data_IF_506686606331
#
_entry.id   IF_506686606331
#
_cell.length_a   1.000
_cell.length_b   1.000
_cell.length_c   1.000
_cell.angle_alpha   90.00
_cell.angle_beta   90.00
_cell.angle_gamma   90.00
#
_symmetry.space_group_name_H-M   'P 1'
#
loop_
_entity.id
_entity.type
_entity.pdbx_description
1 polymer ?
#
# COMPACT_ATOMS: atom_id res chain seq x y z
N UNK A 1 -38.67 5.21 27.24
CA UNK A 1 -38.60 6.45 26.80
C UNK A 1 -37.78 6.29 25.49
N UNK A 2 -38.18 5.97 24.41
CA UNK A 2 -37.24 5.66 23.34
C UNK A 2 -36.97 6.86 22.49
N UNK A 3 -35.78 7.35 22.43
CA UNK A 3 -35.66 8.83 21.91
C UNK A 3 -35.59 7.95 20.08
N UNK A 4 -36.18 8.23 19.30
CA UNK A 4 -36.09 8.39 17.88
C UNK A 4 -35.52 8.98 17.34
N UNK A 5 -33.89 8.41 17.12
CA UNK A 5 -32.85 9.70 16.17
C UNK A 5 -33.22 9.43 14.84
N UNK A 6 -34.37 10.73 14.42
CA UNK A 6 -34.92 10.56 13.20
C UNK A 6 -33.35 11.39 11.98
N UNK A 7 -33.37 10.71 11.19
CA UNK A 7 -32.88 11.29 10.09
C UNK A 7 -31.38 12.25 9.84
N UNK A 8 -30.54 11.82 10.25
CA UNK A 8 -29.21 12.33 9.73
C UNK A 8 -29.24 12.23 8.40
N UNK A 9 -29.64 12.69 7.61
CA UNK A 9 -29.13 12.75 5.88
C UNK A 9 -27.41 12.40 6.16
N UNK A 10 -27.28 11.42 4.95
CA UNK A 10 -25.95 11.63 4.23
C UNK A 10 -25.76 12.60 3.63
N UNK A 11 -25.06 13.71 3.46
CA UNK A 11 -24.76 14.79 2.79
C UNK A 11 -23.70 14.42 2.48
N UNK A 12 -22.98 13.31 2.05
CA UNK A 12 -22.07 13.33 1.13
C UNK A 12 -22.36 13.34 -0.78
N UNK A 13 -21.29 13.59 -1.57
CA UNK A 13 -21.58 13.39 -2.79
C UNK A 13 -21.91 11.78 -2.96
N UNK A 14 -23.21 11.33 -3.59
CA UNK A 14 -23.53 10.02 -4.22
C UNK A 14 -22.02 9.20 -4.64
N UNK A 15 -21.63 8.36 -4.34
CA UNK A 15 -20.80 7.72 -5.20
C UNK A 15 -20.31 7.58 -7.00
N UNK A 16 -19.84 8.10 -7.52
CA UNK A 16 -20.22 8.50 -9.26
C UNK A 16 -20.36 6.90 -9.25
N UNK A 17 -20.48 6.81 -10.89
CA UNK A 17 -21.05 5.45 -11.53
C UNK A 17 -19.24 4.72 -12.05
N UNK A 18 -18.36 5.20 -12.47
CA UNK A 18 -17.40 4.46 -12.54
C UNK A 18 -16.32 4.16 -11.07
N UNK A 19 -17.12 4.30 -10.12
CA UNK A 19 -16.39 3.73 -8.61
C UNK A 19 -17.50 2.64 -7.99
N UNK A 20 -18.18 2.46 -8.61
CA UNK A 20 -19.32 1.69 -8.33
C UNK A 20 -19.05 -0.13 -8.78
N UNK A 21 -18.66 -0.81 -7.93
CA UNK A 21 -18.05 -2.24 -8.14
C UNK A 21 -18.71 -3.10 -8.34
N UNK A 22 -19.94 -4.05 -8.80
CA UNK A 22 -20.46 -4.89 -8.12
C UNK A 22 -19.99 -5.97 -7.13
N UNK A 23 -20.52 -5.97 -6.12
CA UNK A 23 -20.21 -7.13 -4.85
C UNK A 23 -20.24 -7.98 -5.18
N UNK A 24 -19.63 -9.34 -5.97
CA UNK A 24 -19.35 -10.51 -5.98
C UNK A 24 -18.66 -11.21 -4.43
N UNK A 25 -19.37 -11.54 -3.55
CA UNK A 25 -19.36 -12.67 -2.33
C UNK A 25 -18.98 -13.68 -3.27
N UNK A 26 -17.72 -14.22 -3.73
CA UNK A 26 -17.49 -16.27 -4.86
C UNK A 26 -16.78 -17.27 -2.82
N UNK A 27 -17.49 -18.24 -3.13
CA UNK A 27 -16.95 -18.81 -1.99
C UNK A 27 -15.23 -19.42 -1.76
N UNK A 28 -14.70 -18.90 -3.03
CA UNK A 28 -13.36 -18.65 -2.84
C UNK A 28 -12.72 -17.60 -1.86
N UNK A 29 -13.44 -16.54 -2.04
CA UNK A 29 -13.13 -15.14 -0.81
C UNK A 29 -13.58 -15.63 0.50
N UNK A 30 -14.43 -16.55 0.99
CA UNK A 30 -14.96 -16.80 2.29
C UNK A 30 -13.90 -18.11 2.48
N UNK A 31 -13.48 -19.17 1.77
CA UNK A 31 -12.62 -20.17 2.00
C UNK A 31 -11.31 -19.27 2.43
N UNK A 32 -10.48 -17.96 1.78
CA UNK A 32 -9.25 -17.64 1.99
C UNK A 32 -9.33 -16.93 3.29
N UNK A 33 -10.80 -16.18 3.32
CA UNK A 33 -10.21 -15.55 4.78
C UNK A 33 -10.89 -16.52 5.98
N UNK A 34 -10.92 -17.84 5.74
CA UNK A 34 -11.61 -18.29 6.87
C UNK A 34 -9.60 -19.10 7.24
N UNK A 35 -9.03 -19.47 5.61
CA UNK A 35 -7.41 -19.52 5.97
C UNK A 35 -6.60 -19.11 6.39
N UNK A 36 -6.74 -17.64 6.21
CA UNK A 36 -5.65 -16.38 6.84
C UNK A 36 -6.28 -16.33 8.35
N UNK A 37 -7.59 -15.88 8.98
CA UNK A 37 -7.71 -15.95 10.31
C UNK A 37 -7.62 -17.40 10.55
N UNK A 38 -7.97 -18.40 11.03
CA UNK A 38 -6.75 -19.73 11.34
C UNK A 38 -5.26 -19.76 11.71
N UNK A 39 -4.90 -19.02 10.48
CA UNK A 39 -3.25 -18.88 11.12
C UNK A 39 -3.22 -17.15 11.56
N UNK A 40 -4.10 -16.83 11.89
CA UNK A 40 -3.56 -15.32 12.81
C UNK A 40 -3.14 -14.20 11.74
N UNK A 41 -3.29 -14.38 10.38
CA UNK A 41 -2.71 -13.62 9.42
C UNK A 41 -3.86 -12.86 8.70
N UNK A 42 -3.23 -10.98 8.88
CA UNK A 42 -3.65 -10.00 8.72
C UNK A 42 -3.60 -9.56 6.91
N UNK A 43 -4.11 -9.21 6.33
CA UNK A 43 -4.23 -9.18 4.93
C UNK A 43 -4.85 -7.43 5.12
N UNK A 44 -3.93 -6.12 4.22
CA UNK A 44 -4.44 -5.21 4.00
C UNK A 44 -5.62 -5.12 2.93
N UNK A 45 -5.91 -6.30 1.91
CA UNK A 45 -7.27 -6.34 1.24
C UNK A 45 -8.46 -6.58 2.18
N UNK A 46 -8.73 -7.10 3.84
CA UNK A 46 -9.51 -7.34 4.40
C UNK A 46 -9.45 -5.99 5.43
N UNK A 47 -8.38 -5.54 5.82
CA UNK A 47 -8.34 -4.36 6.85
C UNK A 47 -8.56 -2.80 6.34
N UNK A 48 -8.21 -2.96 5.32
CA UNK A 48 -8.45 -1.76 4.40
C UNK A 48 -9.92 -1.64 3.81
N UNK A 49 -10.60 -2.62 4.27
CA UNK A 49 -11.72 -2.94 3.32
C UNK A 49 -11.33 -2.79 1.66
N UNK A 50 -10.61 -3.49 1.15
CA UNK A 50 -10.35 -3.22 -0.03
C UNK A 50 -11.05 -3.20 -1.46
N UNK A 51 -11.81 -2.26 -2.40
CA UNK A 51 -12.88 -2.91 -3.44
C UNK A 51 -12.18 -3.70 -4.54
N UNK A 52 -11.09 -4.24 -4.75
CA UNK A 52 -10.26 -5.26 -5.49
C UNK A 52 -10.13 -6.34 -4.92
N UNK A 53 -10.02 -6.64 -3.98
CA UNK A 53 -9.84 -7.70 -3.31
C UNK A 53 -10.54 -8.99 -3.82
N UNK A 54 -11.51 -8.75 -4.15
CA UNK A 54 -12.06 -10.33 -5.13
C UNK A 54 -11.42 -10.89 -6.34
N UNK A 55 -11.22 -9.51 -7.33
CA UNK A 55 -10.52 -9.58 -8.50
C UNK A 55 -8.71 -10.04 -7.97
N UNK A 56 -8.32 -9.42 -7.29
CA UNK A 56 -6.71 -9.64 -6.72
C UNK A 56 -6.84 -10.94 -6.84
N UNK A 57 -7.39 -11.78 -5.72
CA UNK A 57 -7.65 -13.10 -4.93
C UNK A 57 -7.79 -14.30 -6.51
N UNK A 58 -8.67 -13.85 -7.02
CA UNK A 58 -9.48 -14.26 -8.24
C UNK A 58 -7.35 -14.65 -9.20
N UNK A 59 -7.00 -13.67 -9.61
CA UNK A 59 -5.87 -13.75 -9.67
C UNK A 59 -4.35 -13.86 -9.18
N UNK A 60 -4.60 -14.70 -8.21
CA UNK A 60 -3.61 -15.62 -7.44
C UNK A 60 -3.13 -13.99 -6.75
N UNK A 61 -2.98 -12.86 -6.52
CA UNK A 61 -2.27 -11.70 -5.85
C UNK A 61 -2.96 -11.56 -4.15
N UNK A 62 -2.15 -11.57 -3.24
CA UNK A 62 -2.40 -10.69 -1.73
C UNK A 62 -1.39 -9.91 -1.66
N UNK A 63 -1.83 -9.21 -0.53
CA UNK A 63 -0.82 -8.15 0.44
C UNK A 63 -1.26 -8.68 1.88
N UNK A 64 -0.02 -9.19 2.29
CA UNK A 64 0.00 -9.98 3.87
C UNK A 64 0.75 -8.36 4.31
N UNK A 65 -0.22 -8.05 5.54
CA UNK A 65 0.40 -7.05 6.44
C UNK A 65 1.23 -7.45 7.56
N UNK A 66 2.06 -7.64 7.93
CA UNK A 66 3.11 -7.96 8.90
C UNK A 66 2.81 -7.39 10.20
N UNK A 67 3.43 -7.75 10.73
CA UNK A 67 3.69 -6.89 12.96
C UNK A 67 2.02 -6.93 13.29
N UNK A 68 1.09 -7.72 13.27
CA UNK A 68 0.17 -7.25 13.51
C UNK A 68 -0.64 -6.60 12.79
N UNK A 69 -2.62 -6.06 14.05
CA UNK A 69 -2.82 -5.34 13.10
C UNK A 69 -3.10 -4.25 13.74
N UNK A 70 -2.41 -3.46 14.65
CA UNK A 70 -2.29 -2.17 15.42
C UNK A 70 -0.86 -1.22 15.02
N UNK A 71 -1.46 -0.08 14.77
CA UNK A 71 -0.45 0.56 14.25
C UNK A 71 0.26 1.60 15.18
N UNK A 72 1.27 2.04 14.93
CA UNK A 72 1.29 3.30 16.69
C UNK A 72 1.27 4.54 15.53
N UNK A 73 1.15 4.58 14.11
CA UNK A 73 0.48 5.76 13.80
C UNK A 73 -1.04 6.16 13.26
N UNK A 74 -1.78 7.30 13.42
CA UNK A 74 -2.97 7.69 13.05
C UNK A 74 -3.29 8.29 11.66
N UNK A 75 -2.87 8.02 10.70
CA UNK A 75 -3.41 8.30 8.98
C UNK A 75 -4.52 8.85 8.94
N UNK A 76 -5.26 10.22 8.62
CA UNK A 76 -6.50 10.06 9.02
C UNK A 76 -6.84 9.44 7.66
N UNK A 77 -6.34 8.61 6.75
CA UNK A 77 -7.04 7.87 5.74
C UNK A 77 -7.51 6.24 5.83
N UNK A 78 -6.62 6.06 6.81
CA UNK A 78 -6.61 4.86 7.23
C UNK A 78 -7.30 4.02 7.94
N UNK A 79 -8.01 2.82 7.47
CA UNK A 79 -9.31 2.29 8.94
C UNK A 79 -8.14 1.44 9.86
N UNK A 80 -7.07 1.33 10.04
CA UNK A 80 -5.57 0.18 10.40
C UNK A 80 -6.32 0.85 11.93
N UNK A 81 -5.93 -0.21 13.08
CA UNK A 81 -6.43 0.37 14.12
C UNK A 81 -5.04 1.16 14.95
N UNK A 82 -5.24 2.26 15.34
CA UNK A 82 -4.16 3.04 16.50
C UNK A 82 -3.61 2.31 17.85
N UNK A 83 -2.85 2.51 18.19
CA UNK A 83 -2.28 1.71 19.23
C UNK A 83 -0.63 1.29 19.26
N UNK A 84 -0.60 0.47 20.95
CA UNK A 84 0.51 -0.15 21.23
C UNK A 84 0.87 -1.63 20.35
N UNK A 85 1.32 -1.94 19.71
CA UNK A 85 0.98 -3.52 18.87
C UNK A 85 1.85 -4.71 19.72
N UNK A 86 1.69 -5.48 19.14
CA UNK A 86 1.96 -6.82 20.02
C UNK A 86 3.46 -6.69 20.37
N UNK A 87 4.02 -7.44 21.35
CA UNK A 87 5.10 -8.13 21.23
C UNK A 87 6.24 -9.00 20.41
N UNK A 88 6.98 -8.58 19.70
CA UNK A 88 8.02 -9.31 18.81
C UNK A 88 7.32 -10.92 19.43
N UNK A 89 7.60 -11.25 20.90
CA UNK A 89 7.75 -13.01 20.87
C UNK A 89 6.19 -13.50 20.37
N UNK A 90 5.59 -12.49 20.07
CA UNK A 90 4.01 -13.19 19.85
C UNK A 90 4.23 -13.26 17.81
N UNK A 91 4.93 -12.59 17.25
CA UNK A 91 5.08 -12.59 15.95
C UNK A 91 6.72 -13.70 15.72
N UNK A 92 7.13 -13.99 16.19
CA UNK A 92 8.14 -15.08 15.95
C UNK A 92 7.81 -15.70 14.91
N UNK A 93 6.52 -16.83 14.57
CA UNK A 93 6.31 -17.89 13.37
C UNK A 93 5.53 -16.98 12.21
N UNK A 94 5.20 -15.66 12.29
CA UNK A 94 4.37 -14.87 11.36
C UNK A 94 5.04 -15.09 10.15
N UNK A 95 6.60 -15.01 10.11
CA UNK A 95 7.39 -14.71 8.87
C UNK A 95 6.80 -16.46 7.75
N UNK A 96 7.18 -17.34 8.66
CA UNK A 96 6.73 -18.76 8.65
C UNK A 96 5.08 -18.67 7.99
N UNK A 97 4.65 -18.47 8.59
CA UNK A 97 3.12 -18.41 8.34
C UNK A 97 2.91 -17.85 6.86
N UNK A 98 3.07 -17.02 7.27
CA UNK A 98 3.04 -15.76 5.82
C UNK A 98 3.26 -16.57 4.64
N UNK A 99 5.05 -17.23 4.11
CA UNK A 99 5.49 -18.18 3.60
C UNK A 99 4.47 -19.09 3.08
N UNK A 100 3.96 -19.99 4.00
CA UNK A 100 3.17 -20.94 3.84
C UNK A 100 1.64 -20.76 3.52
N UNK A 101 1.15 -19.47 3.80
CA UNK A 101 0.38 -19.25 3.22
C UNK A 101 0.00 -18.72 1.49
N UNK A 102 1.19 -18.12 1.09
CA UNK A 102 2.03 -17.59 0.00
C UNK A 102 1.52 -19.13 -0.76
N UNK A 103 2.15 -20.13 -0.22
CA UNK A 103 2.30 -21.02 -1.07
C UNK A 103 1.28 -21.98 -1.36
N UNK A 104 0.30 -22.19 -0.19
CA UNK A 104 -1.27 -22.70 -0.54
C UNK A 104 -1.92 -22.33 -1.59
N UNK A 105 -1.98 -20.51 -1.71
CA UNK A 105 -2.53 -19.74 -2.65
C UNK A 105 -1.61 -19.89 -3.96
N UNK A 106 -0.86 -20.13 -4.35
CA UNK A 106 0.43 -20.72 -5.27
C UNK A 106 0.68 -19.11 -6.21
N UNK A 107 0.75 -18.16 -5.03
CA UNK A 107 1.10 -16.34 -5.93
C UNK A 107 2.52 -16.75 -6.24
N UNK A 108 2.24 -16.29 -7.07
CA UNK A 108 3.44 -15.81 -8.40
C UNK A 108 4.30 -14.19 -7.89
N UNK A 109 3.30 -13.59 -7.32
CA UNK A 109 3.68 -12.17 -6.70
C UNK A 109 2.97 -12.11 -5.43
N UNK A 110 3.93 -11.89 -4.54
CA UNK A 110 4.06 -11.47 -2.96
C UNK A 110 4.19 -10.15 -2.53
N UNK A 111 3.29 -9.57 -1.87
CA UNK A 111 3.23 -7.84 -1.44
C UNK A 111 2.95 -8.40 0.19
N UNK A 112 4.50 -7.17 0.50
CA UNK A 112 4.30 -7.91 1.90
C UNK A 112 4.14 -6.37 2.38
N UNK A 113 3.44 -5.79 3.01
CA UNK A 113 3.15 -4.24 4.30
C UNK A 113 3.22 -5.00 5.46
N UNK A 114 2.99 -3.79 6.22
CA UNK A 114 3.39 -3.70 7.78
C UNK A 114 1.97 -2.77 8.09
N UNK A 115 1.84 -2.70 9.16
CA UNK A 115 1.79 -1.76 10.11
C UNK A 115 3.04 -0.88 10.91
N UNK A 116 2.89 0.48 10.84
CA UNK A 116 4.27 1.05 11.69
C UNK A 116 4.36 0.59 13.33
N UNK A 117 5.63 0.33 13.47
CA UNK A 117 5.90 0.18 14.62
C UNK A 117 6.74 1.20 15.54
N UNK A 118 6.70 2.67 15.21
CA UNK A 118 7.68 3.28 15.82
C UNK A 118 8.41 2.84 17.44
N UNK A 119 7.70 2.09 18.08
CA UNK A 119 8.40 1.90 19.41
C UNK A 119 9.87 1.02 18.99
N UNK A 120 9.70 0.39 18.19
CA UNK A 120 11.10 -0.54 17.55
C UNK A 120 12.10 0.12 17.16
N UNK A 121 12.88 -0.18 17.68
CA UNK A 121 14.32 0.84 17.19
C UNK A 121 14.36 0.47 15.61
N UNK A 122 14.18 -0.87 15.15
CA UNK A 122 14.35 -1.03 13.77
C UNK A 122 12.90 -0.86 12.86
N UNK A 123 12.39 -0.41 13.31
CA UNK A 123 10.64 -0.02 12.97
C UNK A 123 10.14 -1.27 12.19
N UNK A 124 10.42 -2.69 12.38
CA UNK A 124 10.48 -3.89 12.21
C UNK A 124 11.58 -4.49 10.66
N UNK A 125 12.33 -4.16 10.58
CA UNK A 125 13.08 -4.24 9.25
C UNK A 125 13.37 -5.50 9.59
N UNK A 126 13.85 -5.82 10.64
CA UNK A 126 14.09 -7.19 10.92
C UNK A 126 13.35 -8.26 10.06
N UNK A 127 12.10 -8.00 11.01
CA UNK A 127 10.80 -9.13 10.60
C UNK A 127 10.71 -9.02 9.05
N UNK A 128 10.59 -8.13 8.37
CA UNK A 128 10.41 -7.92 6.94
C UNK A 128 11.43 -9.10 6.05
N UNK A 129 13.08 -8.49 6.81
CA UNK A 129 13.87 -9.52 6.21
C UNK A 129 13.66 -11.17 6.16
N UNK A 130 13.19 -11.42 7.62
CA UNK A 130 12.78 -12.88 7.51
C UNK A 130 11.60 -13.17 6.99
N UNK A 131 10.95 -12.70 6.88
CA UNK A 131 9.46 -12.39 5.81
C UNK A 131 9.83 -12.69 4.74
N UNK A 132 10.98 -12.19 4.36
CA UNK A 132 10.99 -11.97 2.53
C UNK A 132 11.99 -13.49 2.05
N UNK A 133 12.97 -13.60 3.61
CA UNK A 133 13.48 -14.94 3.26
C UNK A 133 13.00 -16.62 3.43
N UNK A 134 11.54 -16.29 4.25
CA UNK A 134 11.02 -17.52 4.33
C UNK A 134 10.02 -17.68 2.76
N UNK A 135 9.52 -16.60 2.58
CA UNK A 135 8.97 -16.63 1.43
C UNK A 135 9.64 -16.99 0.34
N UNK A 136 10.76 -16.87 -0.34
CA UNK A 136 11.59 -16.81 -1.16
C UNK A 136 11.88 -18.49 -1.04
N UNK A 137 12.55 -18.84 0.07
CA UNK A 137 12.81 -20.20 0.31
C UNK A 137 11.76 -20.93 0.15
N UNK A 138 10.45 -20.56 0.20
CA UNK A 138 9.27 -21.94 -0.10
C UNK A 138 8.82 -21.29 -1.52
N UNK A 139 8.87 -20.75 -2.06
CA UNK A 139 8.26 -19.84 -3.43
C UNK A 139 9.50 -19.28 -3.93
N UNK A 140 10.67 -20.21 -4.82
CA UNK A 140 11.31 -19.00 -5.04
C UNK A 140 11.83 -18.59 -6.26
N UNK A 141 10.71 -18.84 -7.18
CA UNK A 141 10.20 -18.42 -8.26
C UNK A 141 9.33 -17.24 -8.53
N UNK A 142 8.69 -16.80 -7.31
CA UNK A 142 8.04 -15.94 -7.17
C UNK A 142 8.60 -14.58 -6.72
N UNK A 143 7.64 -13.67 -7.51
CA UNK A 143 8.61 -12.35 -7.15
C UNK A 143 7.90 -11.38 -5.60
N UNK A 144 8.63 -10.66 -4.99
CA UNK A 144 8.49 -10.10 -3.87
C UNK A 144 8.43 -8.62 -4.19
N UNK A 145 7.38 -8.52 -3.35
CA UNK A 145 7.31 -6.71 -3.19
C UNK A 145 7.04 -6.14 -1.84
N UNK A 146 7.78 -5.57 -1.39
CA UNK A 146 7.50 -4.90 -0.12
C UNK A 146 7.29 -3.24 -0.33
N UNK A 147 5.87 -2.78 0.83
CA UNK A 147 5.28 -1.77 1.00
C UNK A 147 5.71 -1.90 2.42
N UNK A 148 7.07 -0.45 2.80
CA UNK A 148 7.75 -0.73 3.96
C UNK A 148 6.95 1.05 4.72
N UNK A 149 7.12 1.15 6.25
CA UNK A 149 7.38 2.22 6.74
C UNK A 149 8.17 2.94 6.17
N UNK A 150 8.75 4.05 6.27
CA UNK A 150 9.84 5.18 6.43
C UNK A 150 10.81 4.98 7.53
N UNK A 151 10.82 3.64 8.43
CA UNK A 151 11.88 3.77 9.47
C UNK A 151 11.85 4.99 10.26
N UNK A 152 11.67 5.88 10.48
CA UNK A 152 12.10 7.22 10.64
C UNK A 152 13.06 7.96 10.19
N UNK A 153 13.43 7.47 9.14
CA UNK A 153 14.41 7.67 8.20
C UNK A 153 15.97 7.14 8.59
N UNK A 154 15.56 5.76 9.52
CA UNK A 154 16.54 4.69 9.34
C UNK A 154 17.52 4.31 8.34
N UNK A 155 18.42 4.71 7.90
CA UNK A 155 19.00 3.80 6.58
C UNK A 155 19.39 3.04 6.93
N UNK A 156 20.16 2.20 8.10
CA UNK A 156 20.60 0.67 8.29
C UNK A 156 19.01 -0.36 8.37
N UNK A 157 18.44 0.39 9.07
CA UNK A 157 16.80 -0.77 8.65
C UNK A 157 16.33 -0.52 7.51
N UNK A 158 16.72 0.56 6.31
CA UNK A 158 16.13 0.40 4.74
C UNK A 158 17.26 -0.65 4.45
N UNK A 159 18.45 -0.37 5.06
CA UNK A 159 19.33 -1.60 4.15
C UNK A 159 19.08 -3.21 4.60
N UNK A 160 18.70 -3.02 5.84
CA UNK A 160 17.93 -4.56 6.26
C UNK A 160 17.13 -5.37 5.28
N UNK A 161 16.30 -4.82 5.29
CA UNK A 161 15.16 -4.65 4.18
C UNK A 161 15.87 -5.28 2.88
N UNK A 162 16.70 -4.40 2.08
CA UNK A 162 16.72 -4.61 0.85
C UNK A 162 17.83 -5.54 0.54
N UNK A 163 18.75 -5.91 1.53
CA UNK A 163 19.88 -6.76 1.85
C UNK A 163 19.00 -8.03 1.76
N UNK A 164 17.59 -8.49 1.89
CA UNK A 164 16.82 -9.03 1.63
C UNK A 164 16.36 -9.51 0.13
N UNK A 165 16.75 -8.44 -0.54
CA UNK A 165 16.05 -8.38 -1.80
C UNK A 165 15.05 -8.99 -2.44
N UNK A 166 14.34 -7.97 -2.08
CA UNK A 166 12.82 -7.69 -2.47
C UNK A 166 13.03 -7.16 -4.54
N UNK A 167 12.22 -7.94 -5.10
CA UNK A 167 11.85 -7.54 -6.08
C UNK A 167 11.36 -6.23 -6.69
N UNK A 168 10.82 -5.46 -5.52
CA UNK A 168 10.13 -4.30 -5.97
C UNK A 168 9.94 -4.01 -3.94
N UNK A 169 11.03 -2.33 -4.05
CA UNK A 169 10.45 -1.50 -2.97
C UNK A 169 9.72 -0.58 -3.28
N UNK A 170 8.73 -0.51 -2.71
CA UNK A 170 7.63 0.42 -2.37
C UNK A 170 7.25 1.01 -0.73
N UNK A 171 7.65 2.52 -1.23
CA UNK A 171 6.81 3.45 -0.30
C UNK A 171 6.09 4.69 -0.38
N UNK A 172 4.86 4.37 0.02
CA UNK A 172 4.05 5.77 -0.89
C UNK A 172 4.03 6.80 0.08
N UNK A 173 4.03 7.92 -0.88
CA UNK A 173 3.66 8.88 -0.46
C UNK A 173 2.50 9.71 0.02
N UNK A 174 1.39 9.17 -0.36
CA UNK A 174 -0.16 9.27 -0.13
C UNK A 174 -0.63 10.49 -0.56
N UNK A 175 0.09 11.33 -0.50
CA UNK A 175 -0.88 12.80 -0.80
C UNK A 175 0.47 14.04 -0.88
N UNK A 176 -0.28 15.11 -1.50
CA UNK A 176 0.88 16.14 -1.80
C UNK A 176 1.51 16.99 -0.12
N UNK A 177 2.45 17.62 -0.59
CA UNK A 177 3.57 18.30 1.00
C UNK A 177 2.54 19.27 1.70
N UNK A 178 1.42 19.87 0.86
CA UNK A 178 0.51 20.81 1.81
C UNK A 178 -0.57 19.95 2.37
N UNK A 179 -0.80 18.67 1.74
CA UNK A 179 -1.74 18.27 2.83
C UNK A 179 -0.96 16.90 4.04
N UNK A 180 -0.17 16.96 3.34
CA UNK A 180 0.91 15.90 4.77
C UNK A 180 0.44 16.33 6.26
N UNK A 181 0.51 17.28 6.96
CA UNK A 181 -0.07 17.46 8.00
C UNK A 181 -1.61 16.93 8.82
N UNK A 182 -2.25 16.84 7.63
CA UNK A 182 -3.51 16.75 7.86
C UNK A 182 -3.69 15.25 7.27
N UNK A 183 -3.23 14.39 6.34
CA UNK A 183 -3.20 13.53 5.75
C UNK A 183 -2.72 12.48 6.60
N UNK A 184 -1.09 12.29 7.29
CA UNK A 184 -0.09 11.98 7.80
C UNK A 184 0.89 12.77 8.80
N UNK A 185 0.08 13.31 10.13
CA UNK A 185 0.75 13.84 10.70
C UNK A 185 1.69 13.37 11.38
N UNK A 186 2.18 12.15 11.72
CA UNK A 186 3.62 11.43 12.08
C UNK A 186 4.32 11.16 10.80
N UNK A 187 4.45 11.90 9.55
CA UNK A 187 5.07 11.26 8.50
C UNK A 187 5.64 12.73 8.19
N UNK A 188 7.14 12.80 7.09
CA UNK A 188 7.61 14.21 6.83
C UNK A 188 7.80 14.06 5.51
N UNK A 189 7.38 14.75 4.43
CA UNK A 189 7.47 14.94 2.86
C UNK A 189 8.69 14.07 2.48
N UNK A 190 9.54 15.29 2.85
CA UNK A 190 10.96 14.99 2.61
C UNK A 190 11.74 13.39 2.89
N UNK A 191 12.13 13.61 4.48
CA UNK A 191 12.03 11.78 4.78
C UNK A 191 11.37 10.86 3.64
N UNK A 192 9.83 11.40 3.28
CA UNK A 192 9.02 10.21 2.32
C UNK A 192 9.96 10.33 1.05
N UNK A 193 10.71 11.19 0.48
CA UNK A 193 11.21 11.27 -0.90
C UNK A 193 12.77 10.56 -0.50
N UNK A 194 13.35 11.07 0.41
CA UNK A 194 14.55 10.91 1.08
C UNK A 194 14.92 9.10 1.05
N UNK A 195 13.79 8.50 1.77
CA UNK A 195 13.27 6.72 1.90
C UNK A 195 13.71 6.09 0.49
N UNK A 196 12.77 6.79 -0.51
CA UNK A 196 12.88 6.13 -1.93
C UNK A 196 14.13 6.75 -2.63
N UNK A 197 14.61 7.61 -2.54
CA UNK A 197 16.12 7.97 -3.12
C UNK A 197 17.37 7.28 -2.80
N UNK A 198 16.98 6.63 -1.52
CA UNK A 198 18.39 5.83 -0.51
C UNK A 198 17.93 4.57 -1.03
N UNK A 199 16.68 3.97 -1.17
CA UNK A 199 16.52 2.91 -1.46
C UNK A 199 16.97 2.71 -3.02
N UNK A 200 17.03 3.18 -3.85
CA UNK A 200 17.41 3.17 -5.44
C UNK A 200 19.26 3.31 -5.59
N UNK A 201 19.62 3.96 -4.77
CA UNK A 201 21.09 4.46 -4.37
C UNK A 201 21.39 3.09 -3.82
N UNK A 202 20.92 2.15 -3.13
CA UNK A 202 21.24 1.36 -2.31
C UNK A 202 21.28 -0.01 -3.06
N UNK A 203 19.82 -0.73 -3.42
CA UNK A 203 19.94 -1.40 -4.85
C UNK A 203 19.48 -1.20 -5.89
N UNK A 204 20.32 -1.02 -7.18
CA UNK A 204 19.87 -0.16 -8.57
C UNK A 204 19.19 -1.05 -9.09
N UNK A 205 19.89 -2.79 -8.30
CA UNK A 205 18.41 -4.11 -9.21
C UNK A 205 17.12 -3.76 -8.75
N UNK A 206 16.85 -3.47 -7.52
CA UNK A 206 15.06 -3.60 -6.93
C UNK A 206 14.75 -2.42 -7.77
N UNK A 207 13.45 -2.77 -8.36
CA UNK A 207 12.57 -1.16 -8.39
C UNK A 207 11.97 -0.55 -7.55
N UNK A 208 11.84 1.07 -7.97
CA UNK A 208 11.60 1.48 -6.43
C UNK A 208 10.14 1.98 -7.23
N UNK A 209 9.07 2.03 -6.03
CA UNK A 209 7.71 2.37 -6.47
C UNK A 209 7.11 2.99 -5.14
N UNK A 210 6.52 4.03 -5.78
CA UNK A 210 5.65 5.15 -4.72
C UNK A 210 4.12 5.07 -5.34
N UNK A 211 2.97 5.14 -4.29
CA UNK A 211 1.33 5.51 -4.57
C UNK A 211 1.51 6.86 -3.74
N UNK A 212 0.27 7.49 -4.13
CA UNK A 212 -0.55 8.50 -3.57
C UNK A 212 -1.75 8.50 -4.24
N UNK A 213 -2.72 9.31 -3.16
CA UNK A 213 -4.47 9.28 -3.43
C UNK A 213 -4.65 10.37 -3.72
N UNK A 214 -5.39 11.02 -4.49
CA UNK A 214 -6.40 12.06 -5.26
C UNK A 214 -7.75 12.01 -4.42
N UNK A 215 -8.44 13.18 -4.82
CA UNK A 215 -9.57 13.54 -4.50
C UNK A 215 -9.63 13.93 -2.59
N UNK A 216 -8.50 14.17 -2.06
CA UNK A 216 -8.27 14.62 -0.61
C UNK A 216 -7.89 16.39 -0.37
N UNK A 217 -8.60 17.03 -1.82
CA UNK A 217 -8.55 19.00 -1.96
C UNK A 217 -7.22 18.95 -2.28
N UNK A 218 -6.14 18.26 -3.38
CA UNK A 218 -4.86 18.51 -3.49
C UNK A 218 -5.42 19.08 -5.05
N UNK A 219 -4.49 20.22 -5.58
CA UNK A 219 -4.51 20.90 -7.13
C UNK A 219 -3.50 20.09 -8.35
N UNK A 220 -4.23 20.08 -9.25
CA UNK A 220 -4.14 19.64 -10.11
C UNK A 220 -1.91 19.62 -10.39
N UNK A 221 -2.04 21.13 -10.25
CA UNK A 221 -0.39 21.21 -10.61
C UNK A 221 0.16 20.82 -9.15
N UNK A 222 -0.03 21.07 -8.00
CA UNK A 222 0.54 20.11 -7.08
C UNK A 222 0.39 18.81 -7.15
N UNK A 223 -0.18 17.69 -7.94
CA UNK A 223 0.14 16.28 -8.50
C UNK A 223 0.76 16.16 -9.22
N UNK A 224 0.86 17.13 -10.01
CA UNK A 224 2.21 17.37 -11.12
C UNK A 224 3.68 17.40 -10.57
N UNK A 225 3.41 18.15 -9.65
CA UNK A 225 4.82 18.39 -9.51
C UNK A 225 5.40 17.26 -8.30
N UNK A 226 4.07 17.00 -7.42
CA UNK A 226 4.65 15.59 -6.58
C UNK A 226 4.75 14.65 -7.70
N UNK A 227 4.93 14.14 -8.81
CA UNK A 227 5.66 13.44 -10.09
C UNK A 227 6.85 13.48 -10.64
N UNK A 228 7.00 14.80 -10.27
CA UNK A 228 8.47 15.58 -10.72
C UNK A 228 9.13 15.36 -9.81
N UNK A 229 9.03 15.33 -8.28
CA UNK A 229 9.47 14.97 -6.91
C UNK A 229 9.76 14.18 -6.79
N UNK A 230 8.76 12.93 -7.23
CA UNK A 230 9.39 11.74 -7.33
C UNK A 230 10.34 10.71 -8.54
N UNK A 231 9.99 11.78 -9.35
CA UNK A 231 11.09 11.08 -10.86
C UNK A 231 12.79 11.82 -10.40
N UNK A 232 12.33 13.08 -9.43
CA UNK A 232 13.75 13.64 -8.93
C UNK A 232 14.97 12.64 -7.77
N UNK A 233 13.30 12.17 -7.29
CA UNK A 233 14.11 10.75 -6.36
C UNK A 233 14.07 9.77 -7.28
N UNK A 234 14.39 9.51 -8.22
CA UNK A 234 14.81 7.83 -8.99
C UNK A 234 13.58 6.93 -8.90
N UNK A 235 12.47 7.91 -8.56
CA UNK A 235 11.33 6.55 -8.21
C UNK A 235 11.09 5.69 -10.13
N UNK A 236 10.97 4.50 -9.94
CA UNK A 236 10.79 4.18 -11.34
C UNK A 236 9.29 4.01 -11.35
N UNK A 237 8.51 3.65 -10.58
CA UNK A 237 6.62 3.33 -10.58
C UNK A 237 5.93 4.18 -9.92
N UNK A 238 4.86 5.25 -10.58
CA UNK A 238 4.04 5.66 -9.63
C UNK A 238 2.36 4.74 -9.79
N UNK A 239 1.93 5.18 -8.70
CA UNK A 239 0.23 4.74 -8.53
C UNK A 239 -0.38 5.84 -7.50
N UNK A 240 -1.69 6.11 -8.76
CA UNK A 240 -2.53 7.03 -8.76
C UNK A 240 -3.71 6.37 -8.34
N UNK A 241 -4.30 6.61 -7.18
CA UNK A 241 -5.82 6.00 -6.84
C UNK A 241 -6.79 7.06 -6.48
N UNK A 242 -8.02 6.95 -6.28
CA UNK A 242 -8.81 7.62 -5.25
C UNK A 242 -8.88 7.50 -4.60
N UNK A 243 -8.92 8.37 -3.35
CA UNK A 243 -9.59 8.15 -1.87
C UNK A 243 -10.80 8.12 -1.70
N UNK A 244 -10.85 6.94 -0.76
CA UNK A 244 -12.52 6.49 -0.21
C UNK A 244 -12.34 6.40 0.91
N UNK A 245 -13.36 7.04 1.45
CA UNK A 245 -13.67 7.07 3.08
C UNK A 245 -13.53 5.84 3.82
N UNK A 246 -12.95 5.53 4.52
CA UNK A 246 -13.54 4.21 4.77
C UNK A 246 -14.68 4.35 6.02
N UNK A 247 -14.80 5.41 7.17
CA UNK A 247 -16.15 5.13 7.60
C UNK A 247 -15.82 7.09 8.10
N UNK A 248 -17.35 7.94 8.66
CA UNK A 248 -17.13 8.60 8.63
C UNK A 248 -16.08 9.55 9.32
N UNK A 249 -15.67 8.78 10.48
CA UNK A 249 -14.79 9.33 11.15
C UNK A 249 -13.61 9.59 10.66
N UNK A 250 -13.20 9.50 8.93
CA UNK A 250 -11.62 9.04 8.57
C UNK A 250 -12.24 10.70 7.74
N UNK A 251 -11.20 11.30 7.01
CA UNK A 251 -11.06 12.58 6.35
C UNK A 251 -12.18 12.80 4.88
N UNK A 252 -12.93 13.62 4.95
CA UNK A 252 -13.78 13.10 4.17
C UNK A 252 -13.17 13.35 2.68
N UNK A 253 -14.16 12.63 1.92
CA UNK A 253 -13.26 13.07 -0.03
C UNK A 253 -14.33 14.17 -0.49
N UNK A 254 -13.33 15.44 -1.04
CA UNK A 254 -13.10 16.41 -1.08
C UNK A 254 -13.47 16.34 -2.39
N UNK A 255 -13.24 15.71 -3.22
CA UNK A 255 -13.52 15.21 -4.87
C UNK A 255 -13.25 14.20 -5.67
N UNK A 256 -14.55 13.42 -5.91
CA UNK A 256 -14.23 12.48 -6.83
C UNK A 256 -13.79 12.56 -8.12
N UNK A 257 -12.78 11.89 -8.61
CA UNK A 257 -11.70 12.86 -9.93
C UNK A 257 -12.59 12.02 -10.92
N UNK A 258 -12.05 12.45 -11.59
CA UNK A 258 -12.94 11.82 -13.07
C UNK A 258 -12.22 10.87 -13.64
N UNK A 259 -12.26 9.63 -14.25
CA UNK A 259 -11.70 9.19 -15.11
C UNK A 259 -10.55 9.89 -16.14
N UNK A 260 -10.83 10.48 -16.61
CA UNK A 260 -9.79 10.94 -17.54
C UNK A 260 -8.55 11.93 -16.98
N UNK A 261 -8.79 12.41 -15.66
CA UNK A 261 -7.90 13.18 -15.16
C UNK A 261 -6.79 12.16 -14.73
N UNK A 262 -7.16 10.94 -14.18
CA UNK A 262 -6.20 9.99 -14.18
C UNK A 262 -5.36 9.74 -15.03
N UNK A 263 -6.02 9.55 -16.67
CA UNK A 263 -5.01 9.38 -17.64
C UNK A 263 -4.06 10.49 -17.87
N UNK A 264 -4.86 11.70 -17.91
CA UNK A 264 -4.02 12.99 -17.96
C UNK A 264 -2.15 12.91 -17.08
N UNK A 265 -2.59 12.16 -15.46
CA UNK A 265 -1.38 12.14 -14.75
C UNK A 265 -0.71 10.83 -15.22
N UNK A 266 -1.40 10.02 -15.73
CA UNK A 266 -0.49 8.65 -16.22
C UNK A 266 0.66 9.33 -17.67
N UNK A 267 -0.03 10.06 -18.78
CA UNK A 267 0.45 10.49 -19.48
C UNK A 267 1.50 11.25 -19.02
N UNK A 268 1.53 12.19 -18.73
CA UNK A 268 2.04 13.57 -17.83
C UNK A 268 3.24 12.35 -16.86
N UNK A 269 3.45 11.96 -16.53
CA UNK A 269 4.06 10.83 -15.69
C UNK A 269 5.01 10.32 -16.61
N UNK A 270 4.87 9.05 -17.36
CA UNK A 270 5.02 8.82 -18.24
C UNK A 270 6.21 9.87 -19.47
N UNK A 271 5.55 10.54 -19.53
CA UNK A 271 6.32 11.85 -20.27
C UNK A 271 7.33 12.22 -19.76
N UNK A 272 7.80 12.47 -18.27
CA UNK A 272 8.45 12.72 -17.45
C UNK A 272 9.91 12.01 -16.89
N UNK A 273 9.67 10.77 -17.67
CA UNK A 273 9.82 9.04 -17.92
C UNK A 273 10.09 8.08 -16.30
N UNK A 274 8.91 8.21 -15.77
CA UNK A 274 8.44 7.00 -15.04
C UNK A 274 9.20 5.91 -16.01
N UNK A 275 8.64 4.75 -15.57
CA UNK A 275 8.77 3.63 -16.37
C UNK A 275 7.68 2.79 -16.58
N UNK A 276 6.66 2.91 -15.47
CA UNK A 276 5.30 2.94 -15.61
C UNK A 276 4.39 3.62 -14.88
N UNK A 277 3.17 4.03 -15.16
CA UNK A 277 2.35 4.77 -13.89
C UNK A 277 1.28 4.11 -14.24
N UNK A 278 0.33 4.35 -12.93
CA UNK A 278 -1.01 2.73 -12.98
C UNK A 278 -1.75 3.48 -12.18
N UNK A 279 -2.72 4.95 -12.80
CA UNK A 279 -3.92 5.87 -12.59
C UNK A 279 -4.83 5.51 -13.02
N UNK A 280 -5.99 5.61 -11.94
CA UNK A 280 -7.32 5.15 -11.95
C UNK A 280 -8.09 5.09 -10.70
N UNK A 281 -9.54 5.18 -10.95
CA UNK A 281 -10.25 5.58 -9.67
C UNK A 281 -10.11 4.62 -8.50
N UNK A 282 -9.82 2.73 -9.38
CA UNK A 282 -9.85 2.14 -8.21
C UNK A 282 -8.47 1.69 -7.87
N UNK A 283 -7.06 2.34 -8.76
CA UNK A 283 -6.09 1.75 -8.63
C UNK A 283 -5.53 2.02 -7.21
N UNK A 284 -5.14 0.62 -6.81
CA UNK A 284 -4.50 1.00 -4.91
C UNK A 284 -2.63 0.35 -5.51
N UNK A 285 -1.90 1.27 -4.40
CA UNK A 285 -0.36 0.63 -4.68
C UNK A 285 0.05 -0.69 -4.70
N UNK A 286 -0.75 -1.82 -4.23
CA UNK A 286 -0.90 -3.25 -4.61
C UNK A 286 -1.81 -3.74 -5.91
N UNK A 287 -2.53 -2.83 -6.37
CA UNK A 287 -3.71 -3.17 -7.36
C UNK A 287 -2.70 -4.06 -8.56
N UNK A 288 -2.99 -5.19 -9.02
CA UNK A 288 -2.42 -5.68 -10.36
C UNK A 288 -0.67 -5.42 -10.14
N UNK A 289 -0.07 -5.78 -9.01
CA UNK A 289 1.25 -5.32 -8.95
C UNK A 289 2.17 -6.14 -9.70
N UNK A 290 1.91 -7.48 -10.11
CA UNK A 290 2.07 -8.33 -11.09
C UNK A 290 2.35 -7.98 -12.43
N UNK A 291 1.34 -7.40 -12.85
CA UNK A 291 1.42 -6.74 -14.04
C UNK A 291 2.03 -5.08 -14.02
N UNK A 292 2.15 -4.34 -13.26
CA UNK A 292 3.31 -3.04 -12.54
C UNK A 292 4.75 -3.85 -12.62
N UNK A 293 4.55 -4.62 -12.57
CA UNK A 293 6.19 -5.12 -12.21
C UNK A 293 6.77 -5.75 -13.81
N UNK A 294 6.01 -6.56 -14.21
CA UNK A 294 5.94 -7.09 -15.51
C UNK A 294 6.40 -5.79 -16.66
N UNK A 295 5.62 -4.62 -16.97
CA UNK A 295 5.88 -3.32 -17.93
C UNK A 295 6.78 -3.01 -17.42
N UNK A 296 7.32 -2.82 -16.20
CA UNK A 296 8.49 -1.63 -15.51
C UNK A 296 9.88 -2.46 -16.09
N UNK A 297 9.68 -3.76 -16.30
CA UNK A 297 10.87 -4.54 -16.73
C UNK A 297 11.04 -4.76 -18.18
N UNK A 298 9.94 -4.70 -19.06
CA UNK A 298 9.51 -4.81 -20.81
C UNK A 298 9.97 -3.67 -21.01
N UNK A 299 10.01 -2.60 -20.61
CA UNK A 299 11.00 -1.39 -21.30
C UNK A 299 12.73 -1.53 -20.76
N UNK A 300 13.23 -2.55 -20.65
CA UNK A 300 14.55 -2.99 -20.52
C UNK A 300 14.99 -3.43 -21.77
#
# INVERSE_FOLDING_TARGET
>A
MLIQLEGIKQNGPRLPEWLRKPHRNTDADHELKSMLRTRGLHTVCEEARCPNRNECFARGAATFMILGDICSRSCGFCSVKTGRGLPMSALEGEPEQVAEAAAQLRLRYVVITSVNRDELADGGAEHFARTIAAVRQRLPQSKIEVLTPDFKGNREALHTVLDARPDTFNYNVETVPRLYLRVRPQADYRQSLEVLLNARRYSSCTLTKSGFMVGLGERRDEVKRLLEDLREHQVDVATIGQYLQPTRHHLPVEEYVHPDRFEEYKEYGESIGFKAVFAGPMVRSSYMADLVHDQANDEL
#
